data_IF_100502133174
#
_entry.id   IF_100502133174
#
_cell.length_a   1.000
_cell.length_b   1.000
_cell.length_c   1.000
_cell.angle_alpha   90.00
_cell.angle_beta   90.00
_cell.angle_gamma   90.00
#
_symmetry.space_group_name_H-M   'P 1'
#
loop_
_entity.id
_entity.type
_entity.pdbx_description
1 polymer ?
#
# COMPACT_ATOMS: atom_id res chain seq x y z
N UNK A 1 5.59 -25.42 -9.88
CA UNK A 1 6.17 -24.28 -8.48
C UNK A 1 6.48 -22.42 -9.39
N UNK A 2 5.66 -21.97 -9.32
CA UNK A 2 6.01 -20.72 -9.50
C UNK A 2 7.14 -19.83 -9.62
N UNK A 3 7.73 -18.99 -10.28
CA UNK A 3 9.51 -18.72 -10.01
C UNK A 3 9.15 -17.72 -9.19
N UNK A 4 9.98 -17.43 -8.09
CA UNK A 4 10.18 -16.33 -7.55
C UNK A 4 10.99 -15.13 -8.11
N UNK A 5 10.38 -13.76 -7.36
CA UNK A 5 10.98 -12.60 -8.05
C UNK A 5 10.77 -11.71 -6.51
N UNK A 6 11.50 -10.54 -6.83
CA UNK A 6 11.57 -9.70 -5.82
C UNK A 6 11.44 -8.70 -6.79
N UNK A 7 10.34 -7.82 -5.93
CA UNK A 7 9.58 -6.53 -6.43
C UNK A 7 9.46 -5.49 -6.18
N UNK A 8 8.45 -4.67 -6.25
CA UNK A 8 8.21 -3.31 -5.33
C UNK A 8 8.63 -2.35 -4.51
N UNK A 9 10.47 -2.14 -4.35
CA UNK A 9 11.18 -1.67 -4.04
C UNK A 9 10.79 -0.29 -3.75
N UNK A 10 10.94 -0.05 -2.33
CA UNK A 10 10.32 1.47 -2.00
C UNK A 10 11.70 1.92 -0.86
N UNK A 11 11.51 3.38 -0.92
CA UNK A 11 12.77 4.08 -0.02
C UNK A 11 12.40 5.29 0.72
N UNK A 12 12.72 4.95 2.39
CA UNK A 12 12.22 6.31 2.94
C UNK A 12 13.67 6.18 4.09
N UNK A 13 14.34 7.61 4.24
CA UNK A 13 15.50 7.48 4.43
C UNK A 13 16.50 6.36 4.69
N UNK A 14 17.04 6.08 5.83
CA UNK A 14 17.81 4.73 6.20
C UNK A 14 16.91 3.63 5.72
N UNK A 15 15.84 3.27 5.47
CA UNK A 15 15.03 2.13 5.23
C UNK A 15 14.46 1.81 3.68
N UNK A 16 15.14 0.75 3.22
CA UNK A 16 14.84 -0.53 2.31
C UNK A 16 13.52 -1.42 2.32
N UNK A 17 12.14 -0.98 1.69
CA UNK A 17 11.14 -2.11 1.73
C UNK A 17 10.95 -2.79 0.27
N UNK A 18 10.71 -4.11 0.44
CA UNK A 18 10.56 -4.80 -0.89
C UNK A 18 9.40 -5.96 -0.58
N UNK A 19 8.59 -6.48 -1.85
CA UNK A 19 8.36 -8.04 -1.17
C UNK A 19 9.22 -9.31 -2.22
N UNK A 20 9.34 -10.66 -1.32
CA UNK A 20 9.74 -11.50 -2.23
C UNK A 20 8.65 -12.51 -2.62
N UNK A 21 7.89 -12.41 -3.89
CA UNK A 21 6.81 -12.70 -4.30
C UNK A 21 6.50 -14.11 -5.43
N UNK A 22 5.44 -14.91 -5.78
CA UNK A 22 5.40 -15.81 -6.83
C UNK A 22 4.00 -15.39 -6.82
N UNK A 23 3.73 -16.08 -8.15
CA UNK A 23 2.03 -16.41 -8.63
C UNK A 23 1.76 -17.48 -8.54
N UNK A 24 0.28 -17.85 -7.74
CA UNK A 24 0.00 -18.94 -7.26
C UNK A 24 -1.72 -18.82 -8.17
N UNK A 25 -1.85 -19.58 -8.85
CA UNK A 25 -2.92 -19.71 -9.70
C UNK A 25 -3.10 -17.84 -10.34
N UNK A 26 -4.60 -17.51 -9.81
CA UNK A 26 -4.62 -15.88 -10.04
C UNK A 26 -4.01 -15.34 -9.37
N UNK A 27 -3.33 -15.51 -8.17
CA UNK A 27 -2.86 -14.41 -7.13
C UNK A 27 -1.81 -14.50 -6.83
N UNK A 28 -1.05 -13.58 -6.34
CA UNK A 28 0.29 -12.90 -5.77
C UNK A 28 0.31 -13.26 -4.33
N UNK A 29 1.40 -13.90 -4.09
CA UNK A 29 1.73 -14.27 -2.45
C UNK A 29 2.77 -14.26 -2.71
N UNK A 30 3.28 -13.58 -1.40
CA UNK A 30 4.93 -13.20 -1.24
C UNK A 30 4.63 -12.66 0.60
N UNK A 31 6.17 -12.21 0.61
CA UNK A 31 6.59 -12.03 2.22
C UNK A 31 7.27 -10.78 1.89
N UNK A 32 7.26 -9.49 3.10
CA UNK A 32 7.44 -8.45 3.14
C UNK A 32 8.49 -8.44 3.79
N UNK A 33 9.75 -7.25 3.23
CA UNK A 33 11.07 -7.71 4.45
C UNK A 33 11.44 -5.82 4.16
N UNK A 34 12.30 -5.49 5.34
CA UNK A 34 12.66 -4.49 5.41
C UNK A 34 14.39 -4.16 5.83
N UNK A 35 15.01 -3.41 4.88
CA UNK A 35 16.47 -3.54 5.16
C UNK A 35 16.30 -2.22 5.62
N UNK A 36 17.57 -1.90 6.93
CA UNK A 36 18.05 -0.99 7.42
C UNK A 36 19.52 -0.54 7.29
N UNK A 37 19.39 0.54 6.42
CA UNK A 37 20.83 0.98 5.95
C UNK A 37 21.73 1.15 7.23
N UNK A 38 21.40 1.77 8.16
CA UNK A 38 22.25 2.39 9.29
C UNK A 38 22.77 1.42 9.54
N UNK A 39 22.46 -0.09 10.01
CA UNK A 39 23.14 -0.98 10.52
C UNK A 39 23.42 -2.07 9.84
N UNK A 40 22.44 -2.21 8.34
CA UNK A 40 22.94 -3.01 7.72
C UNK A 40 21.85 -4.55 8.10
N UNK A 41 20.70 -4.40 9.12
CA UNK A 41 19.70 -5.25 9.07
C UNK A 41 18.89 -5.48 8.30
N UNK A 42 18.63 -7.11 7.84
CA UNK A 42 17.30 -7.31 7.33
C UNK A 42 16.04 -7.91 8.35
N UNK A 43 14.90 -7.32 8.38
CA UNK A 43 13.57 -7.95 8.99
C UNK A 43 12.69 -8.67 7.99
N UNK A 44 12.46 -9.88 8.23
CA UNK A 44 10.94 -10.33 7.58
C UNK A 44 9.65 -9.33 8.40
N UNK A 45 8.97 -8.68 7.81
CA UNK A 45 7.97 -8.16 8.51
C UNK A 45 6.81 -8.93 8.42
N UNK A 46 6.54 -9.82 7.25
CA UNK A 46 5.44 -10.12 7.27
C UNK A 46 5.42 -11.25 6.25
N UNK A 47 4.79 -12.67 6.49
CA UNK A 47 4.91 -13.69 5.28
C UNK A 47 3.59 -14.12 4.79
N UNK A 48 3.19 -13.04 4.39
CA UNK A 48 1.48 -13.14 3.62
C UNK A 48 1.39 -11.41 3.09
N UNK A 49 2.62 -10.69 2.66
CA UNK A 49 2.19 -9.47 1.63
C UNK A 49 3.04 -9.11 0.37
N UNK A 50 2.14 -8.41 -0.23
CA UNK A 50 2.87 -8.21 -1.13
C UNK A 50 2.72 -6.03 -1.57
N UNK A 51 3.44 -5.41 -2.81
CA UNK A 51 3.10 -4.34 -3.14
C UNK A 51 3.45 -3.77 -1.96
N UNK A 52 4.56 -3.44 -1.08
CA UNK A 52 4.83 -2.45 -0.05
C UNK A 52 5.42 -1.29 -0.39
N UNK A 53 4.78 -0.51 0.58
CA UNK A 53 4.73 1.29 0.23
C UNK A 53 5.41 1.48 1.40
N UNK A 54 6.47 2.84 1.79
CA UNK A 54 7.17 3.31 3.33
C UNK A 54 6.97 4.89 2.93
N UNK A 55 7.03 5.50 4.30
CA UNK A 55 6.55 6.67 4.60
C UNK A 55 6.87 6.78 5.98
N UNK A 56 8.20 7.82 6.70
CA UNK A 56 8.48 7.68 7.54
C UNK A 56 9.02 6.28 8.77
N UNK A 57 8.30 6.27 9.58
CA UNK A 57 8.34 4.92 10.33
C UNK A 57 7.33 3.50 9.72
N UNK A 58 6.11 4.27 8.96
CA UNK A 58 5.37 3.54 8.56
C UNK A 58 5.51 2.97 7.35
N UNK A 59 5.23 1.36 7.05
CA UNK A 59 5.40 0.63 6.30
C UNK A 59 3.57 0.04 5.83
N UNK A 60 3.42 0.51 4.32
CA UNK A 60 1.96 -0.53 4.25
C UNK A 60 2.21 -1.65 3.08
N UNK A 61 1.47 -2.81 3.22
CA UNK A 61 0.92 -3.52 2.12
C UNK A 61 -0.41 -4.16 1.87
N UNK A 62 -0.57 -4.82 1.08
CA UNK A 62 -1.51 -5.92 1.13
C UNK A 62 -1.33 -7.36 0.96
N UNK A 63 -2.03 -7.97 2.11
CA UNK A 63 -2.21 -8.87 2.39
C UNK A 63 -2.71 -10.38 1.53
N UNK A 64 -2.25 -11.68 1.33
CA UNK A 64 -2.82 -12.45 0.29
C UNK A 64 -4.29 -12.39 0.75
N UNK A 65 -5.28 -12.14 1.46
CA UNK A 65 -5.92 -11.58 1.64
C UNK A 65 -7.22 -9.98 1.74
N UNK A 66 -6.29 -9.91 0.58
CA UNK A 66 -6.90 -8.44 -0.03
C UNK A 66 -7.01 -7.52 1.16
N UNK A 67 -5.98 -7.61 2.18
CA UNK A 67 -6.48 -6.44 3.55
C UNK A 67 -5.10 -6.20 3.53
N UNK A 68 -5.66 -4.21 3.80
CA UNK A 68 -4.40 -3.26 3.98
C UNK A 68 -4.22 -3.77 5.52
N UNK A 69 -2.58 -3.81 5.69
CA UNK A 69 -1.93 -3.77 6.57
C UNK A 69 -0.79 -2.61 6.59
N UNK A 70 -0.80 -2.33 8.24
CA UNK A 70 0.20 -0.98 8.42
C UNK A 70 1.24 -1.71 9.20
N UNK A 71 2.49 -1.37 9.61
CA UNK A 71 3.67 -1.89 10.40
C UNK A 71 4.39 -0.60 10.87
N UNK A 72 4.46 -0.47 12.06
CA UNK A 72 5.41 0.89 12.48
C UNK A 72 6.74 0.23 12.83
N UNK A 73 7.53 0.63 12.27
CA UNK A 73 9.03 0.40 12.48
C UNK A 73 9.63 1.10 14.04
N UNK A 74 9.06 1.34 14.60
CA UNK A 74 9.70 1.97 16.02
C UNK A 74 8.96 1.21 16.73
N UNK A 75 7.23 1.29 16.79
CA UNK A 75 6.29 0.54 17.63
C UNK A 75 6.73 -0.95 18.13
N UNK A 76 7.05 -1.57 16.28
CA UNK A 76 6.99 -3.01 15.90
C UNK A 76 6.02 -3.45 16.32
N UNK A 77 4.79 -2.69 15.60
CA UNK A 77 3.39 -3.62 15.75
C UNK A 77 2.93 -3.51 14.34
N UNK A 78 1.82 -4.12 13.93
CA UNK A 78 0.95 -4.25 12.77
C UNK A 78 -0.17 -4.17 13.56
N UNK A 79 -1.32 -3.03 12.70
CA UNK A 79 -2.57 -2.74 12.47
C UNK A 79 -3.05 -3.19 11.21
N UNK A 80 -4.14 -4.18 11.23
CA UNK A 80 -4.74 -4.32 10.20
C UNK A 80 -6.13 -3.57 9.79
N UNK A 81 -6.01 -2.46 9.19
CA UNK A 81 -6.77 -1.49 8.55
C UNK A 81 -7.99 -1.57 8.13
N UNK A 82 -7.76 -2.57 7.27
CA UNK A 82 -9.67 -3.31 6.42
C UNK A 82 -9.71 -4.61 7.26
N UNK A 83 -10.30 -4.70 8.97
CA UNK A 83 -10.73 -5.78 9.06
C UNK A 83 -12.11 -5.84 8.82
N UNK A 84 -12.47 -7.14 8.83
CA UNK A 84 -13.98 -7.93 8.28
C UNK A 84 -14.39 -6.97 7.56
N UNK A 85 -15.54 -8.29 5.87
CA UNK A 85 -16.46 -7.75 5.53
C UNK A 85 -16.24 -7.32 4.42
N UNK A 86 -15.29 -7.62 3.62
CA UNK A 86 -15.13 -6.99 2.03
C UNK A 86 -14.37 -8.27 1.09
N UNK A 87 -15.48 -8.47 0.16
CA UNK A 87 -15.09 -9.21 -0.93
C UNK A 87 -14.23 -9.02 -2.00
N UNK A 88 -13.74 -7.42 -2.34
CA UNK A 88 -13.40 -6.88 -3.30
C UNK A 88 -11.90 -6.79 -2.71
N UNK A 89 -10.90 -7.36 -3.82
CA UNK A 89 -9.52 -7.06 -3.97
C UNK A 89 -9.28 -5.29 -3.87
N UNK A 90 -8.06 -5.21 -3.03
CA UNK A 90 -7.23 -4.05 -3.02
C UNK A 90 -6.13 -3.70 -3.38
N UNK A 91 -5.99 -2.76 -4.04
CA UNK A 91 -4.28 -2.46 -4.74
C UNK A 91 -3.56 -1.68 -4.14
N UNK A 92 -2.34 -1.43 -4.55
CA UNK A 92 -1.32 -0.78 -4.29
C UNK A 92 -1.82 0.53 -3.54
N UNK A 93 -1.11 -0.15 -2.38
CA UNK A 93 -1.19 0.92 -0.90
C UNK A 93 -0.58 2.01 -1.36
N UNK A 94 -0.54 3.76 -1.00
CA UNK A 94 0.02 4.56 -0.72
C UNK A 94 0.13 5.12 0.80
N UNK A 95 1.14 5.78 1.33
CA UNK A 95 0.91 6.37 2.44
C UNK A 95 1.65 7.54 2.34
N UNK A 96 1.60 8.68 3.71
CA UNK A 96 2.26 9.92 3.44
C UNK A 96 2.04 9.74 5.06
N UNK A 97 2.59 10.93 6.22
CA UNK A 97 2.75 10.82 7.33
C UNK A 97 1.75 11.01 7.88
N UNK A 98 0.52 11.23 7.70
CA UNK A 98 -1.28 11.03 8.04
C UNK A 98 -1.93 10.18 7.54
N UNK A 99 -1.77 9.73 6.06
CA UNK A 99 -3.09 8.81 5.47
C UNK A 99 -2.61 7.94 5.02
N UNK A 100 -2.81 7.02 4.92
CA UNK A 100 -3.07 5.20 4.14
C UNK A 100 -3.87 5.67 3.21
N UNK A 101 -3.75 5.23 1.32
CA UNK A 101 -4.51 5.43 0.37
C UNK A 101 -4.74 4.10 -0.53
N UNK A 102 -6.01 3.26 -0.78
CA UNK A 102 -5.53 2.54 -1.89
C UNK A 102 -7.10 2.46 -2.34
N UNK A 103 -7.43 1.69 -3.73
CA UNK A 103 -8.24 1.42 -4.03
C UNK A 103 -8.59 0.06 -4.39
N UNK A 104 -9.70 -0.17 -4.69
CA UNK A 104 -10.35 -1.62 -4.75
C UNK A 104 -11.17 -1.79 -6.23
N UNK A 105 -11.54 -3.57 -6.33
CA UNK A 105 -11.61 -3.65 -7.02
C UNK A 105 -13.10 -3.07 -7.94
N UNK A 106 -13.90 -2.22 -7.28
CA UNK A 106 -15.04 -2.00 -7.96
C UNK A 106 -14.44 -0.23 -8.07
N UNK A 107 -13.26 0.50 -7.93
CA UNK A 107 -12.54 1.56 -8.24
C UNK A 107 -13.03 2.40 -6.87
N UNK A 108 -13.13 1.94 -5.94
CA UNK A 108 -13.39 3.32 -4.89
C UNK A 108 -12.02 3.67 -4.17
N UNK A 109 -12.05 4.83 -4.21
CA UNK A 109 -10.68 5.47 -3.49
C UNK A 109 -10.75 5.23 -2.16
N UNK A 110 -10.09 4.69 -1.04
CA UNK A 110 -10.35 4.87 0.43
C UNK A 110 -9.36 5.80 1.42
N UNK A 111 -9.13 6.25 1.98
CA UNK A 111 -8.44 7.13 2.66
C UNK A 111 -8.43 6.68 4.41
N UNK A 112 -7.52 6.17 4.77
CA UNK A 112 -7.36 5.77 6.16
C UNK A 112 -6.42 6.73 7.13
N UNK A 113 -7.34 7.98 7.89
CA UNK A 113 -6.37 8.42 8.82
C UNK A 113 -5.78 7.85 9.94
N UNK A 114 -4.64 7.30 10.04
CA UNK A 114 -3.68 6.98 11.09
C UNK A 114 -3.46 7.62 12.23
N UNK A 115 -3.67 8.63 12.63
CA UNK A 115 -3.94 9.22 14.26
C UNK A 115 -5.68 8.71 14.55
N UNK A 116 -6.18 8.86 13.90
CA UNK A 116 -7.80 8.88 13.99
C UNK A 116 -8.47 7.40 14.05
N UNK A 117 -7.22 6.69 13.17
CA UNK A 117 -7.54 5.47 13.05
C UNK A 117 -9.16 5.24 12.23
N UNK A 118 -9.30 5.97 11.48
CA UNK A 118 -11.07 5.98 10.67
C UNK A 118 -10.60 6.16 9.13
N UNK A 119 -11.02 4.83 8.27
CA UNK A 119 -11.42 5.88 7.31
C UNK A 119 -12.65 5.83 6.52
N UNK A 120 -12.22 7.19 5.50
CA UNK A 120 -12.90 7.56 4.63
C UNK A 120 -12.99 7.29 3.37
N UNK A 121 -14.05 7.35 2.38
CA UNK A 121 -14.48 7.16 0.81
C UNK A 121 -14.56 8.48 0.24
N UNK A 122 -13.56 8.83 -0.78
CA UNK A 122 -13.26 9.60 -1.41
C UNK A 122 -14.36 10.03 -2.87
N UNK A 123 -14.67 10.35 -3.24
CA UNK A 123 -15.82 10.94 -4.06
C UNK A 123 -14.77 11.10 -5.78
N UNK A 124 -13.86 10.11 -5.65
CA UNK A 124 -13.07 9.69 -6.98
C UNK A 124 -13.46 8.64 -7.23
N UNK A 125 -13.31 7.96 -8.48
CA UNK A 125 -13.44 6.72 -8.82
C UNK A 125 -12.22 6.56 -10.05
N UNK A 126 -11.50 5.00 -9.45
CA UNK A 126 -9.48 4.74 -10.37
C UNK A 126 -10.07 3.36 -10.32
N UNK A 127 -9.60 3.16 -11.86
CA UNK A 127 -9.00 1.57 -11.96
C UNK A 127 -7.59 1.50 -11.92
N UNK A 128 -6.90 2.65 -11.65
CA UNK A 128 -5.37 2.10 -11.77
C UNK A 128 -5.15 3.14 -10.25
N UNK A 129 -3.54 2.73 -10.04
CA UNK A 129 -2.74 3.56 -8.39
C UNK A 129 -3.04 5.07 -8.48
N UNK A 130 -3.39 4.67 -7.57
CA UNK A 130 -4.21 6.36 -6.57
C UNK A 130 -2.27 6.29 -5.64
N UNK A 131 -1.86 7.66 -5.85
CA UNK A 131 -0.39 7.78 -4.90
C UNK A 131 -1.36 9.10 -3.96
N UNK A 132 -0.83 9.19 -2.87
CA UNK A 132 -0.95 10.06 -2.31
C UNK A 132 0.93 10.74 -1.41
N UNK A 133 1.24 11.64 -1.52
CA UNK A 133 2.29 12.84 -1.63
C UNK A 133 1.96 13.70 -0.97
N UNK A 134 2.24 14.42 -0.03
CA UNK A 134 1.57 15.17 0.62
C UNK A 134 0.32 15.25 1.07
N UNK A 135 -0.46 16.62 1.25
CA UNK A 135 -2.15 16.64 0.82
C UNK A 135 -2.22 16.26 -0.41
N UNK A 136 -1.63 16.15 -1.70
CA UNK A 136 -2.24 15.48 -2.94
C UNK A 136 -1.94 14.19 -3.19
N UNK A 137 -3.70 13.95 -3.55
CA UNK A 137 -3.85 12.36 -4.23
C UNK A 137 -3.93 12.91 -5.12
N UNK A 138 -3.38 11.85 -6.41
CA UNK A 138 -3.00 11.54 -7.99
C UNK A 138 -3.47 10.23 -7.93
N UNK A 139 -4.41 9.78 -9.11
CA UNK A 139 -4.63 8.97 -9.87
C UNK A 139 -4.59 9.37 -11.39
N UNK A 140 -4.93 8.48 -11.79
CA UNK A 140 -5.38 8.05 -13.92
C UNK A 140 -6.21 8.12 -14.22
N UNK A 141 -6.95 8.84 -15.29
CA UNK A 141 -8.11 8.33 -15.50
C UNK A 141 -8.08 8.11 -16.92
N UNK A 142 -8.51 7.07 -17.80
CA UNK A 142 -8.68 6.25 -18.69
C UNK A 142 -9.92 6.54 -19.47
N UNK A 143 -10.01 7.69 -20.57
CA UNK A 143 -11.30 7.62 -21.26
C UNK A 143 -10.79 7.71 -22.82
N UNK A 144 -11.60 7.17 -23.57
CA UNK A 144 -11.43 7.22 -25.18
C UNK A 144 -9.96 6.51 -25.52
N UNK A 145 -9.29 6.01 -24.97
CA UNK A 145 -7.67 5.51 -25.56
C UNK A 145 -6.50 6.18 -24.79
N UNK A 146 -6.93 7.44 -23.92
CA UNK A 146 -6.32 8.39 -23.22
C UNK A 146 -6.41 8.27 -21.82
N UNK A 147 -4.95 8.58 -21.72
CA UNK A 147 -4.58 8.42 -19.89
C UNK A 147 -4.23 10.24 -19.42
N UNK A 148 -4.84 10.85 -18.67
CA UNK A 148 -4.95 12.00 -17.92
C UNK A 148 -4.88 11.58 -16.76
N UNK A 149 -3.71 12.40 -16.19
CA UNK A 149 -3.69 12.93 -14.58
C UNK A 149 -4.55 13.32 -14.24
N UNK A 150 -5.23 12.91 -12.56
CA UNK A 150 -5.98 13.63 -12.15
C UNK A 150 -5.36 13.71 -10.54
N UNK A 151 -5.92 14.86 -9.88
CA UNK A 151 -5.64 15.05 -8.60
C UNK A 151 -6.72 15.46 -7.73
N UNK A 152 -6.42 15.77 -6.11
CA UNK A 152 -7.38 16.14 -5.30
C UNK A 152 -6.68 16.35 -4.02
N UNK A 153 -6.66 17.72 -3.78
CA UNK A 153 -5.90 18.90 -2.58
C UNK A 153 -7.02 18.01 -1.38
N UNK A 154 -6.37 17.13 -0.62
CA UNK A 154 -7.10 16.85 0.73
C UNK A 154 -7.58 18.13 1.86
N UNK A 155 -8.11 18.10 2.40
CA UNK A 155 -8.18 19.07 3.78
C UNK A 155 -6.67 19.14 4.79
N UNK A 156 -6.54 20.14 5.55
CA UNK A 156 -5.34 20.03 6.32
C UNK A 156 -6.14 20.40 7.56
#
# INVERSE_FOLDING_TARGET
MGKSYIGHPKVFGDFIVWHEGKIEGQSEVGEVYLYNIANGQIVKISDNGVTPNIYGENIVWVSDKSRIMLYNIKKKNIVEITRGGGIEERWLPSLNDEYVTWYDSMGKVELYNIKLAKIQILPVKTNNASRIFDNILTWIKWENDKTTPQFLVLPT
#
